data_IF_045926362009
#
_entry.id   IF_045926362009
#
_cell.length_a   1.000
_cell.length_b   1.000
_cell.length_c   1.000
_cell.angle_alpha   90.00
_cell.angle_beta   90.00
_cell.angle_gamma   90.00
#
_symmetry.space_group_name_H-M   'P 1'
#
loop_
_entity.id
_entity.type
_entity.pdbx_description
1 polymer ?
#
# COMPACT_ATOMS: atom_id res chain seq x y z
N UNK A 1 -29.41 8.42 7.85
CA UNK A 1 -28.53 8.86 6.41
C UNK A 1 -27.47 9.32 6.59
N UNK A 2 -27.33 10.11 7.86
CA UNK A 2 -25.86 10.63 7.58
C UNK A 2 -25.20 9.75 8.43
N UNK A 3 -25.58 9.18 9.48
CA UNK A 3 -24.93 8.09 10.21
C UNK A 3 -23.74 7.01 9.33
N UNK A 4 -24.80 6.74 8.87
CA UNK A 4 -24.46 5.21 7.55
C UNK A 4 -23.22 5.63 6.70
N UNK A 5 -23.26 7.44 6.22
CA UNK A 5 -22.42 8.00 5.65
C UNK A 5 -20.95 8.00 6.37
N UNK A 6 -21.02 8.83 7.28
CA UNK A 6 -20.31 8.72 8.12
C UNK A 6 -19.47 7.43 8.65
N UNK A 7 -20.63 6.03 8.86
CA UNK A 7 -20.07 5.13 9.02
C UNK A 7 -18.74 4.28 8.51
N UNK A 8 -19.57 4.67 6.84
CA UNK A 8 -18.55 3.84 5.48
C UNK A 8 -17.61 4.91 5.50
N UNK A 9 -17.68 5.95 5.32
CA UNK A 9 -15.98 7.04 5.79
C UNK A 9 -14.88 6.59 6.33
N UNK A 10 -15.75 5.92 7.85
CA UNK A 10 -14.35 5.81 8.84
C UNK A 10 -13.96 4.40 8.41
N UNK A 11 -14.88 3.34 7.57
CA UNK A 11 -14.50 1.90 7.47
C UNK A 11 -13.10 1.84 6.20
N UNK A 12 -13.89 2.75 5.22
CA UNK A 12 -12.72 2.87 4.31
C UNK A 12 -11.63 3.74 4.48
N UNK A 13 -11.51 4.36 5.67
CA UNK A 13 -10.14 5.15 6.60
C UNK A 13 -9.81 4.32 7.06
N UNK A 14 -10.17 3.35 7.78
CA UNK A 14 -9.37 2.07 8.38
C UNK A 14 -8.62 1.28 7.01
N UNK A 15 -9.38 1.28 6.37
CA UNK A 15 -8.47 0.06 5.79
C UNK A 15 -7.59 1.08 4.51
N UNK A 16 -7.47 2.52 4.41
CA UNK A 16 -6.88 3.07 3.82
C UNK A 16 -5.60 3.38 4.84
N UNK A 17 -5.66 3.49 6.11
CA UNK A 17 -4.64 3.88 7.25
C UNK A 17 -3.97 2.53 7.60
N UNK A 18 -4.58 1.22 7.44
CA UNK A 18 -3.91 -0.53 7.41
C UNK A 18 -3.13 -0.29 6.41
N UNK A 19 -3.27 -0.49 4.86
CA UNK A 19 -2.29 -0.49 3.99
C UNK A 19 -1.19 0.83 3.99
N UNK A 20 -1.89 1.97 4.80
CA UNK A 20 -0.70 3.22 4.18
C UNK A 20 0.25 2.53 5.36
N UNK A 21 0.02 1.91 6.59
CA UNK A 21 0.83 1.00 7.30
C UNK A 21 1.86 -0.28 7.10
N UNK A 22 1.29 -0.69 5.72
CA UNK A 22 2.05 -1.39 5.26
C UNK A 22 2.66 -1.19 4.28
N UNK A 23 2.62 -0.39 3.73
CA UNK A 23 3.32 0.57 2.70
C UNK A 23 4.28 1.77 2.95
N UNK A 24 4.06 2.24 3.81
CA UNK A 24 5.50 3.22 4.38
C UNK A 24 6.06 2.58 5.43
N UNK A 25 6.97 2.29 5.03
CA UNK A 25 8.58 1.56 5.38
C UNK A 25 8.57 2.41 7.27
N UNK A 26 8.62 3.75 7.35
CA UNK A 26 8.82 4.56 8.19
C UNK A 26 7.38 3.88 9.56
N UNK A 27 6.25 3.22 8.88
CA UNK A 27 4.85 3.66 9.49
C UNK A 27 5.21 2.42 9.97
N UNK A 28 5.51 1.18 9.14
CA UNK A 28 5.47 -0.37 9.12
C UNK A 28 6.59 -0.51 10.72
N UNK A 29 7.60 -0.37 10.87
CA UNK A 29 8.36 -0.44 11.57
C UNK A 29 8.17 0.22 12.91
N UNK A 30 7.22 0.52 13.48
CA UNK A 30 6.66 1.67 14.47
C UNK A 30 5.52 1.05 15.12
N UNK A 31 4.45 0.15 14.16
CA UNK A 31 3.05 -0.11 14.58
C UNK A 31 2.90 -1.13 14.57
N UNK A 32 3.08 -2.25 15.19
CA UNK A 32 2.72 -3.29 15.63
C UNK A 32 1.52 -3.59 15.94
N UNK A 33 1.94 -2.74 17.26
CA UNK A 33 0.17 -2.64 18.39
C UNK A 33 -1.12 -2.13 17.89
N UNK A 34 -0.79 -1.12 16.73
CA UNK A 34 -1.89 -0.25 15.79
C UNK A 34 -2.31 -2.27 14.37
N UNK A 35 -1.35 -2.09 13.93
CA UNK A 35 -1.50 -3.32 12.98
C UNK A 35 -2.29 -4.35 13.45
N UNK A 36 -2.07 -5.02 14.52
CA UNK A 36 -2.63 -5.99 15.14
C UNK A 36 -4.02 -5.92 15.55
N UNK A 37 -4.22 -4.77 15.87
CA UNK A 37 -5.67 -4.28 16.32
C UNK A 37 -6.86 -3.84 14.99
N UNK A 38 -6.00 -3.60 14.44
CA UNK A 38 -6.58 -3.08 12.52
C UNK A 38 -6.99 -4.49 12.08
N UNK A 39 -5.96 -5.69 12.11
CA UNK A 39 -6.20 -6.58 11.89
C UNK A 39 -7.57 -7.56 12.39
N UNK A 40 -7.33 -7.22 13.92
CA UNK A 40 -8.65 -7.87 14.55
C UNK A 40 -9.89 -7.18 13.95
N UNK A 41 -10.15 -5.94 13.80
CA UNK A 41 -11.16 -5.20 13.90
C UNK A 41 -11.50 -5.64 12.30
N UNK A 42 -10.84 -5.58 11.22
CA UNK A 42 -11.28 -6.25 9.94
C UNK A 42 -11.75 -7.37 9.70
N UNK A 43 -10.81 -8.49 10.23
CA UNK A 43 -11.13 -9.55 10.39
C UNK A 43 -12.68 -10.00 10.92
N UNK A 44 -12.75 -9.59 11.94
CA UNK A 44 -14.54 -9.07 12.27
C UNK A 44 -15.17 -9.10 11.30
N UNK A 45 -15.22 -8.12 10.45
CA UNK A 45 -15.82 -7.43 9.22
C UNK A 45 -15.21 -7.19 7.75
N UNK A 46 -14.73 -8.42 7.40
CA UNK A 46 -14.57 -8.62 6.23
C UNK A 46 -15.24 -8.14 4.84
N UNK A 47 -14.38 -7.78 3.92
CA UNK A 47 -14.90 -7.79 2.42
C UNK A 47 -15.93 -8.42 1.91
N UNK A 48 -15.01 -9.82 1.79
CA UNK A 48 -15.49 -11.00 1.75
C UNK A 48 -15.03 -12.36 2.20
N UNK A 49 -15.21 -13.20 2.03
CA UNK A 49 -15.25 -14.76 3.14
C UNK A 49 -13.77 -14.73 2.95
N UNK A 50 -13.12 -15.23 2.23
CA UNK A 50 -12.02 -15.25 1.55
C UNK A 50 -10.70 -14.35 2.53
N UNK A 51 -11.02 -13.19 2.74
CA UNK A 51 -10.21 -11.97 3.74
C UNK A 51 -10.33 -12.34 4.91
N UNK A 52 -11.00 -13.35 5.67
CA UNK A 52 -11.01 -14.19 7.04
C UNK A 52 -9.35 -14.52 6.95
N UNK A 53 -9.02 -15.91 5.90
CA UNK A 53 -7.85 -16.36 5.66
C UNK A 53 -6.80 -15.60 5.55
N UNK A 54 -6.78 -14.30 4.89
CA UNK A 54 -5.72 -13.24 4.69
C UNK A 54 -5.31 -12.75 5.96
N UNK A 55 -6.11 -12.31 6.47
CA UNK A 55 -5.99 -11.85 7.80
C UNK A 55 -5.30 -12.59 8.98
N UNK A 56 -6.25 -13.72 9.45
CA UNK A 56 -5.34 -14.95 10.12
C UNK A 56 -4.08 -15.39 9.51
N UNK A 57 -3.40 -15.49 8.53
CA UNK A 57 -2.30 -15.31 8.62
C UNK A 57 -1.34 -14.09 8.40
N UNK A 58 -2.31 -13.09 8.66
CA UNK A 58 -1.30 -11.43 8.93
C UNK A 58 -1.35 -11.28 10.87
N UNK A 59 -2.24 -11.77 11.11
CA UNK A 59 -2.88 -11.92 12.63
C UNK A 59 -1.36 -12.95 13.56
N UNK A 60 -1.30 -14.09 12.69
CA UNK A 60 -0.33 -15.14 12.97
C UNK A 60 0.62 -14.77 12.91
N UNK A 61 1.45 -13.96 12.14
CA UNK A 61 2.49 -13.40 11.40
C UNK A 61 3.18 -12.20 12.40
N UNK A 62 2.44 -11.33 12.43
CA UNK A 62 2.21 -10.24 13.23
C UNK A 62 2.60 -10.97 14.88
N UNK A 63 1.72 -11.67 15.63
CA UNK A 63 1.91 -12.42 16.99
C UNK A 63 3.17 -13.10 17.14
N UNK A 64 3.87 -13.89 16.44
CA UNK A 64 5.13 -14.87 16.06
C UNK A 64 6.40 -14.56 15.88
N UNK A 65 6.26 -13.26 14.97
CA UNK A 65 7.58 -12.36 14.75
C UNK A 65 7.13 -11.18 14.53
N UNK A 66 6.42 -10.28 15.29
CA UNK A 66 6.06 -9.16 15.24
C UNK A 66 6.12 -8.67 13.76
N UNK A 67 6.80 -7.35 13.28
CA UNK A 67 6.72 -6.73 11.48
C UNK A 67 8.02 -7.48 10.89
N UNK A 68 8.62 -8.04 11.78
CA UNK A 68 10.16 -8.11 11.09
C UNK A 68 9.90 -9.31 9.77
N UNK A 69 8.91 -9.87 9.81
CA UNK A 69 8.56 -10.67 8.22
C UNK A 69 8.12 -9.87 7.62
N UNK A 70 7.12 -9.01 7.79
CA UNK A 70 6.53 -8.27 6.40
C UNK A 70 7.68 -7.14 6.11
N UNK A 71 8.45 -6.64 7.11
CA UNK A 71 9.73 -5.95 7.02
C UNK A 71 10.68 -6.46 5.67
N UNK A 72 11.27 -7.44 6.12
CA UNK A 72 12.02 -8.69 5.54
C UNK A 72 11.76 -8.99 4.06
N UNK A 73 10.09 -8.61 3.82
CA UNK A 73 9.50 -8.73 2.50
C UNK A 73 9.44 -7.52 1.52
N UNK A 74 9.13 -6.41 2.76
CA UNK A 74 9.12 -4.87 2.16
C UNK A 74 10.37 -4.62 1.98
N UNK A 75 11.59 -4.80 2.13
CA UNK A 75 13.03 -4.46 2.08
C UNK A 75 13.50 -5.63 0.31
N UNK A 76 12.66 -6.47 0.73
CA UNK A 76 13.13 -7.67 -0.40
C UNK A 76 12.59 -6.93 -1.66
N UNK A 77 11.21 -6.74 -1.76
CA UNK A 77 10.29 -6.31 -2.63
C UNK A 77 10.47 -4.97 -2.73
N UNK A 78 10.58 -3.72 -2.32
CA UNK A 78 10.69 -2.60 -2.83
C UNK A 78 11.53 -1.92 -2.28
N UNK A 79 12.63 -2.33 -1.75
CA UNK A 79 13.63 -1.30 -1.40
C UNK A 79 14.98 -1.85 -2.32
N UNK A 80 15.59 -3.24 -1.67
CA UNK A 80 16.27 -4.04 -2.43
C UNK A 80 16.50 -4.38 -4.23
N UNK A 81 16.92 -4.13 -5.07
CA UNK A 81 16.94 -4.59 -6.44
C UNK A 81 18.00 -5.82 -6.55
N UNK A 82 18.36 -6.16 -5.10
CA UNK A 82 19.38 -7.23 -5.77
C UNK A 82 19.23 -8.83 -5.00
N UNK A 83 19.67 -9.74 -5.58
CA UNK A 83 19.29 -11.22 -4.82
C UNK A 83 20.24 -10.87 -4.17
N UNK A 84 19.94 -11.11 -2.75
CA UNK A 84 21.03 -11.87 -1.47
C UNK A 84 21.80 -13.34 -1.83
N UNK A 85 22.65 -13.79 -2.23
CA UNK A 85 23.50 -15.03 -2.26
C UNK A 85 23.32 -15.35 -0.40
N UNK A 86 22.30 -17.14 -0.51
CA UNK A 86 22.55 -17.37 0.97
C UNK A 86 24.00 -17.44 1.43
N UNK A 87 24.46 -17.27 2.05
CA UNK A 87 26.28 -17.42 2.97
C UNK A 87 26.91 -18.33 2.22
N UNK A 88 26.26 -19.66 2.00
CA UNK A 88 27.16 -21.01 1.29
C UNK A 88 26.91 -21.18 0.26
N UNK A 89 25.96 -20.08 -0.58
CA UNK A 89 25.59 -20.70 -2.44
C UNK A 89 26.50 -19.65 -2.97
N UNK A 90 27.62 -20.75 -4.10
CA UNK A 90 28.42 -20.11 -5.08
C UNK A 90 27.97 -19.02 -5.60
N UNK A 91 29.46 -18.11 -6.02
CA UNK A 91 28.65 -16.82 -6.17
C UNK A 91 28.23 -16.84 -7.88
N UNK A 92 27.34 -15.89 -8.14
CA UNK A 92 26.77 -16.16 -9.67
C UNK A 92 27.91 -16.12 -10.45
N UNK A 93 27.77 -17.34 -11.33
CA UNK A 93 27.82 -16.72 -12.38
C UNK A 93 27.75 -15.91 -13.51
N UNK A 94 28.28 -14.96 -13.86
CA UNK A 94 27.48 -13.88 -14.75
C UNK A 94 27.61 -14.77 -16.34
N UNK A 95 26.08 -14.95 -16.48
CA UNK A 95 24.98 -15.44 -17.19
C UNK A 95 24.31 -14.35 -17.97
N UNK A 96 24.33 -13.60 -19.03
CA UNK A 96 23.73 -12.78 -19.25
C UNK A 96 22.03 -13.48 -19.42
N UNK A 97 21.30 -12.98 -18.55
CA UNK A 97 19.53 -12.77 -18.59
C UNK A 97 19.16 -12.34 -16.94
N UNK A 98 18.80 -11.58 -16.94
CA UNK A 98 18.07 -10.78 -15.54
C UNK A 98 16.98 -12.13 -15.18
N UNK A 99 17.41 -13.41 -14.18
CA UNK A 99 16.62 -13.87 -13.63
C UNK A 99 15.12 -12.60 -13.27
N UNK A 100 14.06 -13.05 -13.88
CA UNK A 100 12.59 -12.27 -13.55
C UNK A 100 12.24 -12.54 -11.92
N UNK A 101 13.07 -13.41 -11.77
CA UNK A 101 12.79 -13.98 -9.88
C UNK A 101 13.65 -12.53 -9.04
N UNK A 102 13.41 -11.68 -8.14
CA UNK A 102 13.50 -10.62 -7.51
C UNK A 102 13.42 -9.48 -8.14
N UNK A 103 12.78 -8.72 -8.90
CA UNK A 103 12.94 -7.54 -9.74
C UNK A 103 11.93 -6.40 -8.68
N UNK A 104 12.73 -6.00 -8.27
CA UNK A 104 12.05 -4.58 -7.65
C UNK A 104 10.91 -4.01 -8.00
N UNK A 105 9.89 -3.97 -7.17
CA UNK A 105 8.43 -3.67 -7.31
C UNK A 105 8.14 -1.91 -7.08
N UNK A 106 7.94 -1.27 -7.96
CA UNK A 106 7.63 0.28 -8.02
C UNK A 106 6.67 0.74 -7.13
N UNK A 107 6.48 1.75 -6.31
CA UNK A 107 5.66 1.87 -5.30
C UNK A 107 5.07 3.33 -6.06
N UNK A 108 5.97 3.91 -7.33
CA UNK A 108 5.21 5.07 -8.25
C UNK A 108 4.60 5.17 -8.83
N UNK A 109 3.45 5.72 -9.16
CA UNK A 109 2.38 6.05 -10.04
C UNK A 109 3.20 6.02 -12.00
N UNK A 110 4.15 7.32 -11.87
CA UNK A 110 5.03 7.51 -12.73
C UNK A 110 6.09 6.13 -13.53
N UNK A 111 5.99 5.16 -12.60
CA UNK A 111 7.14 4.25 -13.07
C UNK A 111 6.19 3.71 -14.10
N UNK A 112 4.92 3.22 -13.85
CA UNK A 112 4.21 2.39 -14.82
C UNK A 112 3.44 2.74 -15.47
N UNK A 113 3.17 4.28 -15.14
CA UNK A 113 2.26 4.84 -16.90
C UNK A 113 3.18 5.53 -17.56
N UNK A 114 4.96 6.20 -16.94
CA UNK A 114 5.80 6.96 -18.00
C UNK A 114 6.99 6.28 -18.34
N UNK A 115 7.53 4.69 -17.65
CA UNK A 115 7.95 4.55 -17.52
C UNK A 115 9.76 4.87 -16.86
N UNK A 116 9.48 5.78 -15.60
CA UNK A 116 10.04 6.39 -15.01
C UNK A 116 9.71 7.12 -13.93
N UNK A 117 10.96 7.73 -12.99
CA UNK A 117 10.56 8.15 -11.63
C UNK A 117 10.31 9.82 -11.75
N UNK A 118 9.59 10.11 -11.25
CA UNK A 118 9.35 12.06 -11.28
C UNK A 118 8.23 12.24 -12.63
N UNK A 119 7.34 11.69 -12.87
CA UNK A 119 7.19 11.86 -14.08
C UNK A 119 5.35 13.32 -14.34
N UNK A 120 4.86 13.05 -14.90
CA UNK A 120 3.53 13.78 -14.97
C UNK A 120 2.58 13.35 -13.88
N UNK A 121 2.50 11.91 -13.62
CA UNK A 121 1.82 11.34 -12.44
C UNK A 121 2.02 12.07 -11.11
N UNK A 122 3.73 12.37 -10.81
CA UNK A 122 4.03 13.27 -10.05
C UNK A 122 3.61 14.76 -10.17
N UNK A 123 3.31 15.13 -10.87
CA UNK A 123 3.03 16.46 -11.03
C UNK A 123 1.24 16.46 -10.78
N UNK A 124 0.21 15.00 -11.35
CA UNK A 124 -1.01 15.54 -11.00
C UNK A 124 -1.17 15.43 -9.49
N UNK A 125 -0.25 14.18 -9.26
CA UNK A 125 -0.32 13.34 -7.49
C UNK A 125 -0.35 15.21 -6.77
N UNK A 126 0.62 16.52 -7.15
CA UNK A 126 1.09 17.14 -6.48
C UNK A 126 0.32 18.59 -6.67
N UNK A 127 -0.57 18.45 -8.04
CA UNK A 127 -1.67 19.09 -7.89
C UNK A 127 -2.97 18.89 -6.94
N UNK A 128 -3.32 17.98 -7.08
CA UNK A 128 -4.59 17.06 -6.22
C UNK A 128 -4.29 17.39 -4.74
N UNK A 129 -3.00 16.80 -4.52
CA UNK A 129 -2.69 17.07 -2.66
C UNK A 129 -2.96 19.14 -2.72
N UNK A 130 -2.53 19.93 -3.62
CA UNK A 130 -2.19 20.97 -2.72
C UNK A 130 -4.38 21.39 -3.18
N UNK A 131 -5.08 20.78 -3.66
CA UNK A 131 -6.29 21.29 -3.83
C UNK A 131 -6.61 21.03 -1.82
N UNK A 132 -6.19 20.03 -1.38
CA UNK A 132 -6.79 19.44 -0.34
C UNK A 132 -6.40 20.65 0.97
N UNK A 133 -7.37 20.48 1.86
CA UNK A 133 -5.74 21.35 3.02
C UNK A 133 -4.68 20.71 3.58
N UNK A 134 -4.66 19.22 3.10
CA UNK A 134 -3.22 18.48 3.66
C UNK A 134 -1.83 18.73 2.59
N UNK A 135 -0.54 19.14 3.61
CA UNK A 135 0.59 19.08 2.95
C UNK A 135 1.42 17.87 3.49
N UNK A 136 2.48 17.69 2.47
CA UNK A 136 3.48 16.69 2.67
C UNK A 136 4.63 17.55 3.41
N UNK A 137 4.90 16.72 4.53
CA UNK A 137 6.26 17.11 5.52
C UNK A 137 7.13 16.51 4.89
N UNK A 138 8.08 17.05 3.86
CA UNK A 138 8.91 16.78 3.41
C UNK A 138 10.08 16.96 4.27
N UNK A 139 10.17 17.63 5.92
CA UNK A 139 11.53 16.84 6.41
C UNK A 139 10.90 15.87 7.21
N UNK A 140 9.95 15.30 7.22
CA UNK A 140 9.89 13.83 8.05
C UNK A 140 9.19 12.62 6.96
N UNK A 141 8.67 12.86 5.86
CA UNK A 141 8.44 11.99 4.99
C UNK A 141 9.22 11.81 3.74
N UNK A 142 10.22 10.67 3.44
CA UNK A 142 10.92 10.86 2.58
C UNK A 142 10.83 10.69 0.89
N UNK A 143 9.10 10.14 0.60
CA UNK A 143 8.78 10.15 -0.53
C UNK A 143 7.67 10.90 -1.28
N UNK A 144 7.86 11.36 -2.50
CA UNK A 144 6.94 11.81 -3.22
C UNK A 144 5.53 11.41 -3.09
N UNK A 145 4.77 12.42 -3.55
CA UNK A 145 3.04 12.50 -3.27
C UNK A 145 2.13 11.43 -3.99
N UNK A 146 3.13 11.29 -4.71
CA UNK A 146 3.34 9.95 -6.31
C UNK A 146 3.10 8.23 -5.65
N UNK A 147 3.70 8.47 -4.28
CA UNK A 147 4.36 6.81 -3.38
C UNK A 147 2.74 6.10 -3.27
N UNK A 148 2.44 5.02 -3.78
CA UNK A 148 1.19 4.44 -3.06
C UNK A 148 1.07 4.57 -1.18
N UNK A 149 2.58 4.25 -0.73
CA UNK A 149 1.80 4.50 0.64
C UNK A 149 1.65 5.90 0.89
N UNK A 150 2.16 6.84 0.83
CA UNK A 150 1.64 8.79 0.73
C UNK A 150 -0.07 8.48 0.84
N UNK A 151 -0.41 8.44 -1.17
CA UNK A 151 -1.88 7.90 -1.27
C UNK A 151 -3.12 7.07 -0.61
N UNK A 152 -2.22 6.52 -0.13
CA UNK A 152 -3.43 5.68 1.09
C UNK A 152 -3.27 6.61 2.64
N UNK A 153 -2.08 7.04 2.55
CA UNK A 153 -2.39 8.02 3.78
C UNK A 153 -3.46 9.07 3.54
N UNK A 154 -3.00 9.89 2.53
CA UNK A 154 -3.86 10.80 1.88
C UNK A 154 -5.32 10.55 1.85
N UNK A 155 -5.74 9.77 1.63
CA UNK A 155 -7.30 8.99 1.11
C UNK A 155 -7.61 9.13 2.26
N UNK A 156 -6.91 8.74 4.11
CA UNK A 156 -7.51 8.80 4.93
C UNK A 156 -8.11 9.86 5.40
N UNK A 157 -6.67 10.95 5.33
CA UNK A 157 -7.32 12.55 5.40
C UNK A 157 -8.42 12.79 4.65
N UNK A 158 -8.42 12.52 3.66
CA UNK A 158 -9.35 13.29 2.47
C UNK A 158 -11.13 12.56 3.29
N UNK A 159 -11.06 11.33 3.21
CA UNK A 159 -12.28 10.89 3.85
C UNK A 159 -12.86 11.47 5.21
N UNK A 160 -11.78 11.54 6.30
CA UNK A 160 -11.96 11.85 7.90
C UNK A 160 -12.08 13.78 7.78
N UNK A 161 -11.63 14.31 6.39
CA UNK A 161 -11.85 15.65 6.67
C UNK A 161 -13.09 16.19 7.37
N UNK A 162 -13.24 17.59 7.93
CA UNK A 162 -14.36 17.97 8.24
C UNK A 162 -14.79 19.13 6.79
N UNK A 163 -13.26 19.21 6.02
CA UNK A 163 -14.08 20.06 4.98
C UNK A 163 -14.33 19.39 3.54
N UNK A 164 -15.58 19.84 3.05
CA UNK A 164 -16.50 19.65 2.09
C UNK A 164 -15.79 18.74 0.66
N UNK A 165 -14.80 19.85 0.50
CA UNK A 165 -14.22 20.03 -0.78
C UNK A 165 -13.01 18.82 -0.07
N UNK A 166 -12.16 18.73 0.54
CA UNK A 166 -11.31 17.51 0.73
C UNK A 166 -11.87 16.52 0.39
N UNK A 167 -13.19 16.16 1.33
CA UNK A 167 -14.00 14.88 1.02
C UNK A 167 -14.62 14.89 -0.45
N UNK A 168 -14.71 15.70 -1.32
CA UNK A 168 -14.99 15.88 -2.69
C UNK A 168 -13.43 14.95 -3.36
N UNK A 169 -12.72 15.82 -3.05
CA UNK A 169 -11.21 15.46 -3.70
C UNK A 169 -11.35 13.86 -3.45
N UNK A 170 -11.47 13.25 -2.50
CA UNK A 170 -11.11 11.82 -2.44
C UNK A 170 -11.49 11.07 -3.53
N UNK A 171 -12.48 11.18 -4.04
CA UNK A 171 -13.26 10.72 -5.50
C UNK A 171 -11.69 10.65 -6.48
N UNK A 172 -11.36 11.90 -7.03
CA UNK A 172 -10.70 12.28 -7.88
C UNK A 172 -9.27 11.36 -7.72
N UNK A 173 -8.44 11.66 -6.53
CA UNK A 173 -7.39 11.10 -5.69
C UNK A 173 -7.64 9.44 -6.05
N UNK A 174 -8.66 8.52 -6.05
CA UNK A 174 -8.86 7.58 -5.88
C UNK A 174 -8.75 6.94 -6.99
N UNK A 175 -9.43 7.86 -8.10
CA UNK A 175 -9.32 7.07 -9.58
C UNK A 175 -8.58 7.62 -10.47
N UNK A 176 -8.10 8.64 -10.06
CA UNK A 176 -6.57 9.37 -10.83
C UNK A 176 -5.50 8.47 -10.40
N UNK A 177 -5.01 8.02 -8.86
CA UNK A 177 -3.77 8.18 -8.71
C UNK A 177 -3.70 6.85 -8.00
N UNK A 178 -4.81 6.21 -6.78
CA UNK A 178 -4.65 5.08 -6.05
C UNK A 178 -4.93 3.99 -7.05
N UNK A 179 -6.30 4.05 -7.77
CA UNK A 179 -6.91 2.68 -8.22
C UNK A 179 -5.87 2.26 -9.27
N UNK A 180 -5.24 3.13 -10.21
CA UNK A 180 -4.27 2.49 -11.58
C UNK A 180 -2.69 2.04 -10.29
N UNK A 181 -2.43 2.83 -9.80
CA UNK A 181 -1.65 2.71 -8.71
C UNK A 181 -1.34 0.99 -8.36
N UNK A 182 -2.23 0.77 -7.17
CA UNK A 182 -2.75 0.13 -6.49
C UNK A 182 -2.85 -1.49 -7.93
N UNK A 183 -3.36 -1.62 -9.27
CA UNK A 183 -3.83 -2.37 -9.75
C UNK A 183 -2.13 -2.80 -10.20
N UNK A 184 -1.19 -1.93 -10.61
CA UNK A 184 -0.16 -2.00 -10.91
C UNK A 184 0.75 -2.62 -9.78
N UNK A 185 0.65 -2.70 -8.73
CA UNK A 185 1.57 -3.09 -7.40
C UNK A 185 0.63 -4.41 -6.90
N UNK A 186 -0.33 -4.69 -7.22
CA UNK A 186 -1.01 -6.05 -7.03
C UNK A 186 -0.76 -7.53 -7.89
N UNK A 187 -0.68 -6.98 -9.48
CA UNK A 187 -0.36 -7.36 -10.59
C UNK A 187 1.20 -8.06 -10.00
N UNK A 188 1.80 -6.89 -9.65
CA UNK A 188 3.14 -7.46 -9.32
C UNK A 188 3.75 -8.08 -7.91
N UNK A 189 2.77 -7.44 -6.72
CA UNK A 189 2.71 -8.69 -6.25
C UNK A 189 2.56 -10.07 -6.23
N UNK A 190 1.26 -10.22 -6.88
CA UNK A 190 0.47 -11.45 -7.45
C UNK A 190 1.50 -12.28 -8.14
N UNK A 191 2.58 -11.79 -9.03
CA UNK A 191 3.73 -12.37 -9.37
C UNK A 191 4.95 -13.01 -8.72
N UNK A 192 4.60 -12.74 -7.06
CA UNK A 192 6.05 -13.17 -6.52
C UNK A 192 5.29 -14.17 -5.41
N UNK A 193 5.99 -15.26 -5.92
CA UNK A 193 5.71 -16.39 -4.93
C UNK A 193 6.87 -16.44 -3.44
N UNK A 194 7.45 -15.51 -3.55
CA UNK A 194 8.81 -15.37 -2.85
C UNK A 194 8.50 -13.83 -1.45
N UNK A 195 7.03 -13.47 -1.36
CA UNK A 195 6.78 -13.35 -0.70
C UNK A 195 5.27 -13.03 -0.42
N UNK A 196 5.17 -14.16 0.62
CA UNK A 196 4.25 -14.31 1.35
C UNK A 196 3.47 -13.76 2.33
N UNK A 197 4.01 -13.18 2.57
CA UNK A 197 3.24 -11.74 3.34
C UNK A 197 2.75 -10.66 2.48
N UNK A 198 3.55 -9.94 1.69
CA UNK A 198 2.93 -9.54 0.71
C UNK A 198 1.98 -10.29 -0.21
N UNK A 199 2.01 -11.57 -0.41
CA UNK A 199 0.68 -11.99 -1.50
C UNK A 199 -0.62 -12.14 -0.67
N UNK A 200 -0.55 -12.18 0.62
CA UNK A 200 -1.75 -11.99 1.22
C UNK A 200 -2.49 -11.02 1.71
N UNK A 201 -1.44 -9.46 1.99
CA UNK A 201 -1.95 -7.91 1.67
C UNK A 201 -2.22 -7.65 0.62
N UNK A 202 -1.71 -8.21 -0.77
CA UNK A 202 -1.99 -7.92 -2.13
C UNK A 202 -3.55 -8.21 -2.48
N UNK A 203 -3.67 -9.77 -1.90
CA UNK A 203 -5.32 -10.14 -2.07
C UNK A 203 -6.23 -9.13 -1.49
N UNK A 204 -6.11 -8.86 -0.35
CA UNK A 204 -7.00 -7.61 1.19
C UNK A 204 -6.74 -6.68 -0.04
N UNK A 205 -5.74 -6.05 -0.43
CA UNK A 205 -5.95 -4.93 -1.27
C UNK A 205 -6.81 -4.80 -2.53
N UNK A 206 -6.32 -6.11 -3.11
CA UNK A 206 -7.28 -6.15 -4.38
C UNK A 206 -8.83 -5.97 -4.02
N UNK A 207 -9.18 -6.90 -2.72
CA UNK A 207 -10.79 -6.56 -2.46
C UNK A 207 -10.78 -5.30 -2.17
N UNK A 208 -10.36 -5.10 -1.44
CA UNK A 208 -10.94 -3.05 -1.09
C UNK A 208 -10.53 -2.05 -2.10
N UNK A 209 -9.43 -2.34 -3.13
CA UNK A 209 -9.75 -1.83 -4.26
C UNK A 209 -10.75 -1.62 -5.18
N UNK A 210 -11.20 -3.39 -5.33
CA UNK A 210 -12.53 -3.51 -6.13
C UNK A 210 -13.83 -2.79 -5.53
N UNK A 211 -14.13 -2.87 -4.00
CA UNK A 211 -14.67 -1.95 -3.45
C UNK A 211 -14.88 -0.38 -3.95
N UNK A 212 -13.51 0.03 -3.81
CA UNK A 212 -13.48 1.59 -3.86
C UNK A 212 -13.72 1.51 -5.47
N UNK A 213 -13.11 0.69 -6.46
CA UNK A 213 -14.02 1.01 -7.67
C UNK A 213 -15.11 0.83 -7.75
N UNK A 214 -16.05 0.49 -7.21
CA UNK A 214 -17.70 0.16 -6.92
C UNK A 214 -18.07 1.50 -6.42
N UNK A 215 -17.45 2.07 -5.71
CA UNK A 215 -18.16 3.78 -4.73
C UNK A 215 -17.41 4.73 -6.14
N UNK A 216 -18.79 5.39 -6.56
CA UNK A 216 -18.71 6.28 -7.29
C UNK A 216 -18.57 8.26 -6.42
#
# INVERSE_FOLDING_TARGET
MRENLTSVANARALYYDFFAGLFLYELLKQRLSVLLKQVEILKSNPLCEDDILHFEYLENELKERGVDGILAEYTHAFILPFNVPKSNAPLPKKKGRRSEKGVQIMLYLSHYIEGGLNGKALLKARTLTKQSTFRLNTKEFKESEEHLGFLLLLMRYLLLSEEASDRALSVEVAHELVLPLGDFVIKALMQREDLPCYGHIASLLQHFLNLEQSLK
#
